data_IF_842317635046
#
_entry.id   IF_842317635046
#
_cell.length_a   1.000
_cell.length_b   1.000
_cell.length_c   1.000
_cell.angle_alpha   90.00
_cell.angle_beta   90.00
_cell.angle_gamma   90.00
#
_symmetry.space_group_name_H-M   'P 1'
#
loop_
_entity.id
_entity.type
_entity.pdbx_description
1 polymer ?
#
# COMPACT_ATOMS: atom_id res chain seq x y z
N UNK A 1 6.16 5.56 6.92
CA UNK A 1 6.14 6.85 6.96
C UNK A 1 5.72 7.60 5.49
N UNK A 2 6.53 8.02 5.05
CA UNK A 2 6.26 8.45 3.59
C UNK A 2 5.25 7.87 2.79
N UNK A 3 4.82 6.73 2.90
CA UNK A 3 3.53 6.40 1.88
C UNK A 3 2.13 6.66 2.70
N UNK A 4 2.22 6.61 4.51
CA UNK A 4 1.38 7.06 4.72
C UNK A 4 0.91 8.64 4.66
N UNK A 5 1.91 9.41 4.85
CA UNK A 5 1.90 11.02 4.19
C UNK A 5 1.14 11.16 3.03
N UNK A 6 1.83 10.65 2.08
CA UNK A 6 1.09 10.36 1.03
C UNK A 6 -0.51 10.15 0.88
N UNK A 7 -0.69 9.01 1.34
CA UNK A 7 -2.52 8.89 1.81
C UNK A 7 -3.08 9.74 2.46
N UNK A 8 -2.67 10.55 3.66
CA UNK A 8 -3.54 11.68 4.32
C UNK A 8 -3.32 12.86 3.44
N UNK A 9 -2.63 13.01 2.90
CA UNK A 9 -2.33 14.59 1.36
C UNK A 9 -3.06 14.22 0.41
N UNK A 10 -3.42 13.22 0.11
CA UNK A 10 -4.91 12.87 -0.98
C UNK A 10 -5.80 12.96 -0.31
N UNK A 11 -6.21 12.46 0.90
CA UNK A 11 -7.60 12.63 1.85
C UNK A 11 -7.86 14.08 2.01
N UNK A 12 -7.10 15.26 1.96
CA UNK A 12 -7.06 16.53 2.57
C UNK A 12 -6.78 17.22 1.18
N UNK A 13 -6.48 16.82 0.03
CA UNK A 13 -5.82 17.87 -1.05
C UNK A 13 -7.17 18.53 -1.26
N UNK A 14 -7.09 20.22 -1.58
CA UNK A 14 -7.76 20.83 -1.39
C UNK A 14 -7.93 21.51 -3.05
N UNK A 15 -7.05 21.06 -3.93
CA UNK A 15 -6.59 20.61 -4.90
C UNK A 15 -5.81 19.49 -6.11
N UNK A 16 -6.51 19.75 -7.44
CA UNK A 16 -5.85 18.48 -8.01
C UNK A 16 -4.48 18.00 -8.40
N UNK A 17 -3.95 19.55 -7.91
CA UNK A 17 -2.08 19.04 -8.38
C UNK A 17 -1.70 18.83 -6.60
N UNK A 18 -2.32 18.69 -5.87
CA UNK A 18 -1.74 18.54 -4.33
C UNK A 18 -2.08 16.70 -4.25
N UNK A 19 -3.28 16.33 -4.71
CA UNK A 19 -3.69 15.26 -4.93
C UNK A 19 -2.73 14.48 -5.43
N UNK A 20 -2.35 14.98 -7.09
CA UNK A 20 -1.43 14.10 -7.24
C UNK A 20 -0.05 14.28 -7.04
N UNK A 21 0.39 15.02 -6.18
CA UNK A 21 1.70 15.35 -5.48
C UNK A 21 1.60 14.03 -4.26
N UNK A 22 0.84 14.26 -3.64
CA UNK A 22 0.17 13.22 -2.59
C UNK A 22 0.86 11.63 -3.16
N UNK A 23 -0.44 11.40 -4.65
CA UNK A 23 -0.33 10.01 -5.23
C UNK A 23 1.19 9.45 -5.38
N UNK A 24 2.10 11.15 -5.56
CA UNK A 24 3.68 10.60 -6.10
C UNK A 24 4.52 10.08 -5.04
N UNK A 25 4.04 10.72 -4.03
CA UNK A 25 4.65 10.23 -2.69
C UNK A 25 4.30 8.72 -2.44
N UNK A 26 3.04 8.60 -1.66
CA UNK A 26 2.50 7.24 -2.04
C UNK A 26 3.37 6.55 -2.77
N UNK A 27 3.80 6.41 -3.99
CA UNK A 27 3.87 5.25 -4.95
C UNK A 27 5.29 5.09 -5.20
N UNK A 28 5.86 6.33 -5.13
CA UNK A 28 7.52 6.65 -5.30
C UNK A 28 7.70 6.36 -4.15
N UNK A 29 7.26 6.36 -2.98
CA UNK A 29 7.74 5.58 -1.46
C UNK A 29 7.49 4.21 -1.38
N UNK A 30 6.81 3.52 -2.01
CA UNK A 30 5.69 2.32 -2.06
C UNK A 30 7.24 1.57 -2.67
N UNK A 31 7.41 1.80 -4.32
CA UNK A 31 8.26 1.34 -4.84
C UNK A 31 9.80 1.44 -4.49
N UNK A 32 10.07 2.81 -3.86
CA UNK A 32 11.72 2.76 -4.03
C UNK A 32 12.23 1.92 -2.31
N UNK A 33 11.25 1.93 -1.29
CA UNK A 33 11.31 1.26 0.26
C UNK A 33 11.13 0.20 0.32
N UNK A 34 10.09 -0.13 -0.02
CA UNK A 34 9.33 -1.52 -0.24
C UNK A 34 9.28 -2.35 -1.14
N UNK A 35 9.94 -1.83 -2.31
CA UNK A 35 10.40 -2.35 -3.60
C UNK A 35 10.52 -4.10 -3.56
N UNK A 36 9.95 -4.29 -4.62
CA UNK A 36 9.75 -6.30 -3.88
C UNK A 36 11.61 -6.68 -4.41
N UNK A 37 12.02 -5.94 -4.52
CA UNK A 37 13.60 -6.77 -4.41
C UNK A 37 13.59 -6.97 -2.58
N UNK A 38 13.13 -6.64 -1.62
CA UNK A 38 13.91 -6.08 0.01
C UNK A 38 13.08 -7.79 -0.15
N UNK A 39 11.79 -7.79 -0.57
CA UNK A 39 11.31 -8.76 0.48
C UNK A 39 11.24 -9.91 -0.01
N UNK A 40 11.45 -10.05 -1.83
CA UNK A 40 12.25 -11.55 -2.18
C UNK A 40 13.96 -11.60 -1.13
N UNK A 41 14.58 -10.99 -1.23
CA UNK A 41 15.94 -10.71 -0.67
C UNK A 41 15.64 -11.90 0.56
N UNK A 42 15.26 -11.04 1.52
CA UNK A 42 14.28 -12.10 2.37
C UNK A 42 14.22 -13.25 2.43
N UNK A 43 13.40 -13.75 1.70
CA UNK A 43 12.42 -14.86 1.70
C UNK A 43 13.57 -15.97 0.74
N UNK A 44 14.62 -15.38 -0.04
CA UNK A 44 15.84 -16.03 -0.20
C UNK A 44 16.71 -16.73 0.26
N UNK A 45 16.81 -15.48 1.62
CA UNK A 45 17.97 -15.86 2.10
C UNK A 45 17.36 -16.98 3.42
N UNK A 46 16.23 -16.80 3.65
CA UNK A 46 16.14 -17.84 5.07
C UNK A 46 15.28 -19.02 4.59
N UNK A 47 14.62 -19.60 3.01
CA UNK A 47 14.54 -20.28 2.79
C UNK A 47 15.50 -20.71 1.81
N UNK A 48 16.30 -21.98 1.98
CA UNK A 48 17.72 -22.61 0.92
C UNK A 48 16.46 -23.59 0.25
N UNK A 49 15.86 -24.84 0.56
CA UNK A 49 15.07 -25.80 0.07
C UNK A 49 13.99 -25.35 -0.42
N UNK A 50 13.12 -24.33 0.04
CA UNK A 50 12.04 -24.14 -1.14
C UNK A 50 11.38 -22.98 -1.25
N UNK A 51 12.61 -22.54 -1.60
CA UNK A 51 12.77 -20.99 -2.18
C UNK A 51 11.72 -20.61 -3.16
N UNK A 52 11.65 -21.26 -4.30
CA UNK A 52 10.33 -21.02 -5.43
C UNK A 52 9.21 -20.81 -4.98
N UNK A 53 9.04 -21.70 -3.93
CA UNK A 53 7.29 -21.69 -3.56
C UNK A 53 7.53 -20.82 -2.38
N UNK A 54 8.30 -20.16 -1.72
CA UNK A 54 8.67 -19.36 -0.61
C UNK A 54 8.27 -17.73 -1.70
N UNK A 55 8.90 -18.08 -2.52
CA UNK A 55 8.93 -16.72 -3.60
C UNK A 55 7.28 -16.65 -4.23
N UNK A 56 6.75 -17.76 -4.68
CA UNK A 56 5.24 -17.78 -5.02
C UNK A 56 4.40 -16.88 -3.91
N UNK A 57 4.39 -17.29 -3.04
CA UNK A 57 3.52 -17.39 -1.85
C UNK A 57 3.44 -15.65 -1.49
N UNK A 58 5.19 -14.70 -1.62
CA UNK A 58 5.32 -14.01 -1.54
C UNK A 58 5.06 -12.60 -2.55
N UNK A 59 4.91 -13.46 -3.87
CA UNK A 59 4.75 -12.59 -5.15
C UNK A 59 3.30 -12.70 -5.41
N UNK A 60 2.29 -13.36 -4.12
CA UNK A 60 0.47 -13.06 -4.30
C UNK A 60 0.29 -12.13 -3.50
N UNK A 61 1.36 -11.45 -2.41
CA UNK A 61 0.84 -10.56 -1.39
C UNK A 61 0.38 -9.79 -1.95
N UNK A 62 0.94 -9.53 -3.36
CA UNK A 62 0.96 -7.74 -4.35
C UNK A 62 -0.70 -7.66 -4.40
N UNK A 63 -0.98 -8.90 -5.28
CA UNK A 63 -2.54 -9.00 -6.15
C UNK A 63 -3.37 -9.19 -4.75
N UNK A 64 -3.52 -9.95 -3.94
CA UNK A 64 -4.14 -10.22 -3.12
C UNK A 64 -4.33 -8.65 -2.00
N UNK A 65 -3.19 -8.16 -1.75
CA UNK A 65 -3.80 -7.26 -0.54
C UNK A 65 -4.30 -6.13 -1.56
N UNK A 66 -3.79 -5.56 -2.97
CA UNK A 66 -4.47 -4.43 -4.08
C UNK A 66 -5.94 -5.32 -4.15
N UNK A 67 -6.56 -6.72 -4.29
CA UNK A 67 -7.66 -6.63 -4.21
C UNK A 67 -8.76 -6.88 -3.27
N UNK A 68 -8.04 -6.79 -1.72
CA UNK A 68 -8.63 -6.73 -0.37
C UNK A 68 -8.77 -4.93 0.06
N UNK A 69 -7.54 -4.45 -0.72
CA UNK A 69 -7.97 -2.99 -0.58
C UNK A 69 -8.98 -2.39 -1.50
N UNK A 70 -9.27 -3.26 -2.27
CA UNK A 70 -10.25 -2.80 -3.90
C UNK A 70 -11.77 -2.79 -3.15
N UNK A 71 -11.99 -3.91 -2.17
CA UNK A 71 -13.07 -4.29 -2.08
C UNK A 71 -13.26 -3.70 -0.55
N UNK A 72 -12.41 -3.85 0.50
CA UNK A 72 -12.38 -2.61 1.77
C UNK A 72 -13.00 -1.23 1.61
N UNK A 73 -12.58 -0.60 0.15
CA UNK A 73 -12.68 0.89 -0.13
C UNK A 73 -14.42 0.97 -0.57
N UNK A 74 -14.32 -0.21 -1.72
CA UNK A 74 -16.34 -0.07 -2.12
C UNK A 74 -16.67 -0.48 -1.23
N UNK A 75 -16.74 -1.07 -0.05
CA UNK A 75 -17.37 -1.50 0.87
C UNK A 75 -17.60 -0.24 1.91
N UNK A 76 -16.80 0.83 2.38
CA UNK A 76 -16.77 1.90 3.10
C UNK A 76 -17.45 3.03 2.24
N UNK A 77 -17.51 3.30 0.96
CA UNK A 77 -18.16 3.95 0.07
C UNK A 77 -19.26 3.77 0.20
N UNK A 78 -19.53 2.13 0.24
CA UNK A 78 -21.21 2.06 -0.03
C UNK A 78 -21.93 2.30 1.29
N UNK A 79 -21.27 2.38 2.87
CA UNK A 79 -21.67 2.67 3.95
C UNK A 79 -21.46 4.27 4.18
N UNK A 80 -21.23 5.24 3.36
CA UNK A 80 -21.28 6.38 3.04
C UNK A 80 -20.40 7.21 3.42
N UNK A 81 -19.01 6.33 3.53
CA UNK A 81 -17.91 6.91 3.09
C UNK A 81 -17.75 8.06 1.87
N UNK A 82 -17.14 8.80 2.27
CA UNK A 82 -16.36 10.04 1.34
C UNK A 82 -15.29 9.43 0.55
N UNK A 83 -14.79 9.21 -0.29
CA UNK A 83 -13.24 8.93 -0.67
C UNK A 83 -12.04 9.55 -0.26
N UNK A 84 -12.04 11.14 0.62
CA UNK A 84 -11.44 11.34 1.07
C UNK A 84 -11.06 10.80 2.64
N UNK A 85 -12.05 9.89 3.13
CA UNK A 85 -12.08 9.40 4.17
C UNK A 85 -11.84 8.35 4.41
N UNK A 86 -11.72 7.66 3.16
CA UNK A 86 -11.26 6.63 2.67
C UNK A 86 -9.67 6.63 2.43
N UNK A 87 -9.01 7.48 1.92
CA UNK A 87 -7.86 7.82 1.69
C UNK A 87 -6.85 7.90 2.98
N UNK A 88 -7.87 8.67 3.48
CA UNK A 88 -6.83 9.10 5.44
C UNK A 88 -7.06 7.86 6.36
N UNK A 89 -7.82 7.07 6.10
CA UNK A 89 -7.90 5.76 6.65
C UNK A 89 -7.28 5.00 5.79
N UNK A 90 -7.15 4.27 5.03
CA UNK A 90 -5.64 3.92 4.27
C UNK A 90 -4.77 4.26 4.68
N UNK A 91 -4.37 5.68 4.84
CA UNK A 91 -2.89 6.21 5.37
C UNK A 91 -2.43 5.76 6.94
N UNK A 92 -3.69 5.23 7.55
CA UNK A 92 -3.73 5.36 8.89
C UNK A 92 -3.01 4.11 9.37
N UNK A 93 -3.81 3.35 8.41
CA UNK A 93 -3.47 1.62 8.20
C UNK A 93 -2.23 1.23 7.70
N UNK A 94 -1.71 1.92 6.71
CA UNK A 94 -0.47 1.99 6.04
C UNK A 94 0.59 1.72 7.21
N UNK A 95 0.31 3.03 8.41
CA UNK A 95 1.11 3.29 9.43
C UNK A 95 1.30 2.14 10.54
N UNK A 96 0.12 1.42 10.60
CA UNK A 96 -0.23 -0.10 11.25
C UNK A 96 0.88 -0.93 10.82
N UNK A 97 1.03 -0.74 9.49
CA UNK A 97 1.09 -2.40 9.05
C UNK A 97 2.79 -2.27 8.30
N UNK A 98 3.26 -1.09 8.63
CA UNK A 98 5.00 -0.90 7.91
C UNK A 98 5.35 -0.14 9.29
N UNK A 99 5.19 0.28 10.46
CA UNK A 99 6.19 0.24 11.77
C UNK A 99 6.06 -1.49 12.30
#
# INVERSE_FOLDING_TARGET
MVMASGFVLMGWSPSLAVFFLGYILARGAAQGALGGAAQRAIAVHWFQHYRGRALGIASMSVPLGGAAMAFAGAWLQRHGWDWREVFVAMGALSVLVVV
#
